data_IF_764022548681
#
_entry.id   IF_764022548681
#
_cell.length_a   1.000
_cell.length_b   1.000
_cell.length_c   1.000
_cell.angle_alpha   90.00
_cell.angle_beta   90.00
_cell.angle_gamma   90.00
#
_symmetry.space_group_name_H-M   'P 1'
#
loop_
_entity.id
_entity.type
_entity.pdbx_description
1 polymer ?
#
# COMPACT_ATOMS: atom_id res chain seq x y z
N UNK A 1 -12.94 -3.80 11.48
CA UNK A 1 -12.97 -5.40 11.28
C UNK A 1 -12.25 -6.33 12.91
N UNK A 2 -11.30 -5.25 13.82
CA UNK A 2 -10.71 -6.01 14.73
C UNK A 2 -11.95 -6.03 15.82
N UNK A 3 -12.87 -5.77 15.93
CA UNK A 3 -14.04 -6.03 17.01
C UNK A 3 -14.85 -7.67 16.65
N UNK A 4 -15.11 -7.68 14.95
CA UNK A 4 -15.27 -8.93 14.42
C UNK A 4 -14.71 -10.18 15.03
N UNK A 5 -12.71 -9.77 14.58
CA UNK A 5 -12.40 -10.58 14.79
C UNK A 5 -11.73 -11.15 16.02
N UNK A 6 -11.83 -10.48 16.95
CA UNK A 6 -11.94 -10.43 18.55
C UNK A 6 -13.25 -11.73 18.73
N UNK A 7 -14.41 -11.21 18.48
CA UNK A 7 -15.63 -12.22 18.61
C UNK A 7 -15.19 -13.39 17.93
N UNK A 8 -14.79 -13.58 16.42
CA UNK A 8 -14.41 -14.91 16.00
C UNK A 8 -13.37 -15.76 16.92
N UNK A 9 -12.61 -15.03 17.31
CA UNK A 9 -11.52 -15.51 18.58
C UNK A 9 -12.30 -16.64 19.40
N UNK A 10 -12.79 -15.27 20.27
CA UNK A 10 -13.52 -15.77 21.49
C UNK A 10 -14.20 -16.86 20.98
N UNK A 11 -15.26 -16.87 20.38
CA UNK A 11 -15.81 -18.37 19.60
C UNK A 11 -15.27 -19.11 19.49
N UNK A 12 -14.23 -19.73 18.80
CA UNK A 12 -13.57 -20.43 18.55
C UNK A 12 -12.66 -20.91 19.86
N UNK A 13 -12.34 -20.13 20.79
CA UNK A 13 -12.18 -20.64 21.83
C UNK A 13 -12.94 -21.08 23.15
N UNK A 14 -13.62 -20.93 22.96
CA UNK A 14 -15.55 -21.49 23.35
C UNK A 14 -15.62 -22.90 22.96
N UNK A 15 -15.52 -22.71 21.50
CA UNK A 15 -15.83 -23.95 20.68
C UNK A 15 -14.79 -25.21 21.04
N UNK A 16 -13.69 -24.70 21.04
CA UNK A 16 -12.31 -25.49 21.76
C UNK A 16 -12.35 -26.02 23.13
N UNK A 17 -12.54 -25.20 23.95
CA UNK A 17 -12.98 -25.10 25.48
C UNK A 17 -14.38 -26.36 25.92
N UNK A 18 -15.10 -26.40 25.05
CA UNK A 18 -16.46 -27.05 24.94
C UNK A 18 -16.37 -28.56 24.06
N UNK A 19 -15.60 -28.88 23.16
CA UNK A 19 -15.12 -29.59 22.27
C UNK A 19 -16.36 -30.03 21.06
N UNK A 20 -16.75 -28.37 20.76
CA UNK A 20 -17.51 -28.24 20.00
C UNK A 20 -16.87 -27.92 17.77
N UNK A 21 -17.67 -28.78 17.06
CA UNK A 21 -17.29 -28.53 16.13
C UNK A 21 -16.68 -27.01 15.58
N UNK A 22 -15.53 -26.94 14.91
CA UNK A 22 -14.71 -25.35 15.29
C UNK A 22 -15.81 -25.11 13.82
N UNK A 23 -16.31 -23.35 13.71
CA UNK A 23 -16.89 -23.11 12.42
C UNK A 23 -15.97 -22.19 11.89
N UNK A 24 -15.93 -22.49 11.15
CA UNK A 24 -15.08 -21.63 9.66
C UNK A 24 -15.43 -20.31 9.33
N UNK A 25 -15.02 -19.01 9.68
CA UNK A 25 -15.49 -18.00 9.14
C UNK A 25 -14.41 -17.66 7.75
N UNK A 26 -15.01 -18.37 6.30
CA UNK A 26 -14.10 -17.90 5.14
C UNK A 26 -14.62 -17.02 4.79
N UNK A 27 -16.05 -16.33 4.78
CA UNK A 27 -16.12 -14.45 4.43
C UNK A 27 -15.47 -13.48 5.56
N UNK A 28 -15.11 -13.91 6.63
CA UNK A 28 -14.18 -12.83 7.50
C UNK A 28 -12.93 -13.23 6.97
N UNK A 29 -12.46 -14.05 6.92
CA UNK A 29 -10.73 -14.17 6.16
C UNK A 29 -10.99 -13.70 4.84
N UNK A 30 -11.46 -13.92 3.86
CA UNK A 30 -11.81 -13.02 2.57
C UNK A 30 -11.70 -11.71 2.79
N UNK A 31 -12.91 -10.88 3.40
CA UNK A 31 -12.70 -9.47 3.70
C UNK A 31 -11.26 -9.29 4.34
N UNK A 32 -10.48 -9.89 5.41
CA UNK A 32 -9.55 -9.79 6.01
C UNK A 32 -8.23 -9.28 4.85
N UNK A 33 -8.11 -10.65 4.13
CA UNK A 33 -7.44 -10.33 2.79
C UNK A 33 -7.79 -9.21 2.44
N UNK A 34 -8.49 -9.12 1.46
CA UNK A 34 -9.39 -7.90 0.87
C UNK A 34 -8.60 -6.78 1.09
N UNK A 35 -8.88 -6.39 2.42
CA UNK A 35 -8.30 -5.25 3.34
C UNK A 35 -6.91 -5.45 3.54
N UNK A 36 -6.32 -5.79 3.53
CA UNK A 36 -4.98 -5.84 3.64
C UNK A 36 -4.32 -5.37 2.50
N UNK A 37 -5.15 -5.96 1.20
CA UNK A 37 -4.29 -5.57 0.10
C UNK A 37 -4.54 -4.23 -0.64
N UNK A 38 -5.83 -3.49 0.49
CA UNK A 38 -6.06 -2.27 -0.12
C UNK A 38 -5.12 -1.23 0.82
N UNK A 39 -5.01 -1.80 2.35
CA UNK A 39 -4.34 -1.31 2.67
C UNK A 39 -2.61 -0.87 2.47
N UNK A 40 -2.11 -1.87 1.96
CA UNK A 40 -0.86 -2.13 1.09
C UNK A 40 -1.03 -1.32 -0.14
N UNK A 41 -1.70 -1.09 -1.16
CA UNK A 41 -2.14 0.04 -2.01
C UNK A 41 -1.73 1.42 -1.32
N UNK A 42 -2.80 1.65 -0.28
CA UNK A 42 -3.02 3.01 -0.25
C UNK A 42 -1.84 3.66 0.53
N UNK A 43 -1.64 2.79 1.34
CA UNK A 43 0.26 3.08 2.33
C UNK A 43 0.90 3.62 0.89
N UNK A 44 1.01 2.91 -0.51
CA UNK A 44 1.92 2.77 -0.94
C UNK A 44 2.01 4.62 -1.86
N UNK A 45 0.18 4.77 -1.44
CA UNK A 45 0.24 6.19 -2.89
C UNK A 45 0.27 7.16 -1.29
N UNK A 46 -0.19 7.17 0.05
CA UNK A 46 -0.19 8.06 0.38
C UNK A 46 1.93 8.51 0.73
N UNK A 47 2.62 7.48 0.69
CA UNK A 47 4.19 7.55 0.44
C UNK A 47 4.30 8.41 -0.44
N UNK A 48 4.16 8.10 -1.64
CA UNK A 48 4.39 8.88 -2.54
C UNK A 48 3.30 9.84 -2.67
N UNK A 49 2.16 10.18 -2.52
CA UNK A 49 2.20 11.86 -2.33
C UNK A 49 2.96 12.55 -1.45
N UNK A 50 3.45 12.12 -0.48
CA UNK A 50 4.07 12.67 1.18
C UNK A 50 5.22 12.82 0.26
N UNK A 51 5.79 12.32 -0.28
CA UNK A 51 6.95 12.18 -1.50
C UNK A 51 7.00 13.58 -2.17
N UNK A 52 5.97 13.58 -2.93
CA UNK A 52 5.88 14.62 -4.25
C UNK A 52 5.53 15.95 -3.19
N UNK A 53 4.60 16.01 -2.51
CA UNK A 53 4.62 17.60 -1.63
C UNK A 53 6.04 18.05 -1.01
N UNK A 54 7.22 16.91 -0.48
CA UNK A 54 7.87 17.06 -0.04
C UNK A 54 9.31 17.78 -1.08
N UNK A 55 9.09 16.82 -2.21
CA UNK A 55 9.64 17.80 -3.09
C UNK A 55 9.32 19.22 -3.87
N UNK A 56 7.90 19.81 -3.96
CA UNK A 56 7.58 20.95 -4.22
C UNK A 56 8.28 21.87 -3.27
N UNK A 57 8.70 21.78 -1.76
CA UNK A 57 9.23 22.25 -1.09
C UNK A 57 10.42 22.59 -1.14
N UNK A 58 11.46 21.63 -2.23
CA UNK A 58 13.07 22.49 -2.28
C UNK A 58 13.08 23.30 -2.59
N UNK A 59 13.89 24.34 -2.76
CA UNK A 59 14.31 25.08 -3.35
C UNK A 59 14.80 25.17 -4.68
N UNK A 60 15.22 25.65 -5.74
CA UNK A 60 16.29 25.31 -6.95
C UNK A 60 17.58 24.99 -6.48
N UNK A 61 17.79 26.30 -6.45
CA UNK A 61 19.40 26.03 -5.82
C UNK A 61 19.39 24.73 -5.02
N UNK A 62 18.69 23.99 -4.26
CA UNK A 62 19.39 22.50 -3.50
C UNK A 62 18.53 21.48 -4.16
N UNK A 63 18.40 21.49 -5.42
CA UNK A 63 17.45 20.41 -5.74
C UNK A 63 18.36 19.65 -6.78
N UNK A 64 19.96 20.57 -6.63
CA UNK A 64 20.75 19.71 -7.43
C UNK A 64 21.48 18.94 -6.37
N UNK A 65 21.74 18.79 -4.96
CA UNK A 65 21.94 17.77 -4.07
C UNK A 65 21.02 17.16 -4.06
N UNK A 66 19.52 16.78 -4.04
CA UNK A 66 18.63 16.35 -3.61
C UNK A 66 18.07 15.57 -4.58
N UNK A 67 18.65 15.94 -5.75
CA UNK A 67 17.94 14.95 -7.24
C UNK A 67 18.35 13.59 -7.18
N UNK A 68 19.76 13.39 -6.89
CA UNK A 68 19.83 11.98 -6.49
C UNK A 68 18.97 10.92 -5.50
N UNK A 69 18.96 11.74 -4.26
CA UNK A 69 18.28 10.77 -3.34
C UNK A 69 16.43 10.49 -3.95
N UNK A 70 16.18 11.70 -4.72
CA UNK A 70 14.62 11.66 -5.70
C UNK A 70 14.75 10.87 -6.16
N UNK A 71 15.48 10.24 -7.14
CA UNK A 71 15.78 8.99 -7.51
C UNK A 71 15.69 7.79 -7.36
N UNK A 72 16.35 7.30 -6.28
CA UNK A 72 16.62 6.44 -5.38
C UNK A 72 15.39 6.25 -4.82
N UNK A 73 14.81 7.19 -4.36
CA UNK A 73 13.11 7.22 -3.59
C UNK A 73 12.12 6.29 -4.53
N UNK A 74 12.24 7.64 -5.90
CA UNK A 74 11.48 7.48 -6.83
C UNK A 74 11.24 5.83 -7.46
N UNK A 75 13.00 5.36 -7.78
CA UNK A 75 12.85 3.77 -8.45
C UNK A 75 12.63 2.61 -6.90
N UNK A 76 12.83 3.19 -5.50
CA UNK A 76 12.09 2.61 -4.59
C UNK A 76 10.33 2.20 -4.51
N UNK A 77 9.70 3.44 -4.85
CA UNK A 77 8.46 3.29 -5.11
C UNK A 77 7.90 2.54 -6.75
N UNK A 78 8.76 2.46 -7.55
CA UNK A 78 8.43 1.88 -8.97
C UNK A 78 9.00 0.25 -8.20
N UNK A 79 9.70 0.40 -7.93
CA UNK A 79 9.50 -1.52 -7.16
C UNK A 79 8.93 -2.28 -6.28
N UNK A 80 8.22 -0.99 -5.34
CA UNK A 80 6.96 -1.12 -4.48
C UNK A 80 6.23 -1.76 -5.21
N UNK A 81 5.58 -0.66 -6.18
CA UNK A 81 4.44 -1.21 -6.69
C UNK A 81 4.85 -1.93 -7.90
N UNK A 82 5.46 -2.59 -8.30
CA UNK A 82 5.93 -3.90 -9.58
C UNK A 82 5.28 -5.21 -8.90
N UNK A 83 5.76 -4.65 -6.89
CA UNK A 83 5.32 -5.67 -6.06
C UNK A 83 4.05 -6.36 -5.93
N UNK A 84 3.05 -5.19 -6.33
CA UNK A 84 2.08 -5.46 -5.62
C UNK A 84 1.16 -6.18 -6.23
N UNK A 85 0.16 -7.58 -5.86
CA UNK A 85 -0.12 -8.67 -6.58
C UNK A 85 -1.24 -7.91 -7.60
N UNK A 86 -1.12 -8.76 -8.71
CA UNK A 86 -1.96 -8.78 -9.61
C UNK A 86 -3.72 -8.55 -9.77
N UNK A 87 -3.87 -9.00 -9.02
CA UNK A 87 -5.81 -8.41 -8.38
C UNK A 87 -5.69 -6.85 -8.04
N UNK A 88 -4.23 -6.05 -7.56
CA UNK A 88 -4.82 -4.96 -6.99
C UNK A 88 -4.51 -3.50 -8.81
N UNK A 89 -3.48 -4.71 -9.40
CA UNK A 89 -3.39 -3.97 -10.57
C UNK A 89 -4.49 -3.28 -12.07
N UNK A 90 -6.17 -3.84 -11.82
CA UNK A 90 -7.09 -3.58 -11.82
C UNK A 90 -7.54 -2.50 -11.36
N UNK A 91 -7.54 -2.05 -10.39
CA UNK A 91 -8.04 -1.35 -9.38
C UNK A 91 -7.45 0.15 -10.24
N UNK A 92 -8.09 0.80 -10.31
CA UNK A 92 -8.32 2.42 -11.00
C UNK A 92 -7.23 3.49 -10.04
N UNK A 93 -6.78 3.45 -8.69
CA UNK A 93 -6.26 3.73 -8.01
C UNK A 93 -4.54 3.21 -8.16
N UNK A 94 -4.64 1.83 -8.30
CA UNK A 94 -3.07 0.81 -8.89
C UNK A 94 -2.37 2.15 -10.17
N UNK A 95 -3.54 2.14 -11.04
CA UNK A 95 -3.13 3.26 -12.61
C UNK A 95 -3.40 4.44 -12.20
N UNK A 96 -3.70 5.12 -11.61
CA UNK A 96 -3.25 6.43 -10.77
C UNK A 96 -2.19 6.30 -10.10
N UNK A 97 -1.70 5.47 -9.51
CA UNK A 97 -0.31 5.81 -8.99
C UNK A 97 0.84 5.23 -9.96
N UNK A 98 0.59 4.30 -10.86
CA UNK A 98 1.89 4.06 -11.47
C UNK A 98 2.01 5.01 -12.39
N UNK A 99 0.86 5.96 -13.02
CA UNK A 99 0.90 7.12 -13.79
C UNK A 99 1.92 7.78 -13.25
N UNK A 100 1.70 8.43 -11.97
CA UNK A 100 2.00 9.67 -10.84
C UNK A 100 3.52 8.93 -11.26
N UNK A 101 3.66 7.62 -10.57
CA UNK A 101 4.98 7.40 -10.78
C UNK A 101 6.02 7.37 -11.74
N UNK A 102 5.53 7.22 -12.58
CA UNK A 102 5.85 7.76 -14.42
C UNK A 102 5.93 8.79 -14.45
N UNK A 103 5.09 9.74 -14.39
CA UNK A 103 5.42 11.37 -14.30
C UNK A 103 6.82 12.01 -13.86
N UNK A 104 7.11 11.23 -12.35
CA UNK A 104 7.76 11.84 -11.66
C UNK A 104 9.48 11.48 -12.44
N UNK A 105 9.16 10.30 -12.77
CA UNK A 105 10.42 9.62 -12.89
C UNK A 105 10.83 10.12 -14.46
N UNK A 106 9.91 10.81 -15.40
CA UNK A 106 10.04 11.44 -16.97
C UNK A 106 10.34 13.07 -16.37
N UNK A 107 9.86 13.44 -15.16
CA UNK A 107 10.15 14.86 -15.04
C UNK A 107 11.88 14.78 -14.55
N UNK A 108 12.25 14.08 -13.73
CA UNK A 108 13.55 14.34 -13.16
C UNK A 108 14.69 14.19 -14.01
N UNK A 109 14.76 13.85 -15.29
CA UNK A 109 15.82 13.97 -16.23
C UNK A 109 15.60 15.23 -16.82
N UNK A 110 14.72 15.86 -16.96
CA UNK A 110 14.47 17.19 -17.31
C UNK A 110 14.64 18.41 -16.40
N UNK A 111 14.74 18.16 -14.99
CA UNK A 111 15.17 19.44 -13.86
C UNK A 111 16.48 19.16 -13.42
#
# INVERSE_FOLDING_TARGET
LGIRERKAEAYAAGEELFALRLTQYTELLKTKKEVSLLDQLYGLYMDVLEAIESYRGILWVDISIQLESMGEMVESFDARCKKLPKKLREWKAYQELRQNITDIQEMLPII
#
